data_IF_063372396966
#
_entry.id   IF_063372396966
#
_cell.length_a   1.000
_cell.length_b   1.000
_cell.length_c   1.000
_cell.angle_alpha   90.00
_cell.angle_beta   90.00
_cell.angle_gamma   90.00
#
_symmetry.space_group_name_H-M   'P 1'
#
loop_
_entity.id
_entity.type
_entity.pdbx_description
1 polymer ?
#
# COMPACT_ATOMS: atom_id res chain seq x y z
N UNK A 1 31.02 -56.91 88.57
CA UNK A 1 30.86 -56.04 87.15
C UNK A 1 30.44 -54.69 87.18
N UNK A 2 31.53 -53.77 87.27
CA UNK A 2 31.60 -53.33 85.51
C UNK A 2 30.04 -53.18 85.21
N UNK A 3 30.35 -51.64 84.32
CA UNK A 3 31.15 -50.94 83.72
C UNK A 3 30.84 -49.61 84.15
N UNK A 4 31.62 -48.44 84.11
CA UNK A 4 31.91 -46.54 83.64
C UNK A 4 30.89 -46.48 82.78
N UNK A 5 30.41 -44.97 82.71
CA UNK A 5 29.93 -43.95 82.12
C UNK A 5 30.61 -44.21 80.25
N UNK A 6 30.21 -44.27 79.24
CA UNK A 6 30.12 -43.58 78.25
C UNK A 6 29.58 -42.15 77.90
N UNK A 7 29.95 -40.84 77.87
CA UNK A 7 29.55 -39.90 77.13
C UNK A 7 28.91 -39.87 76.02
N UNK A 8 27.74 -39.21 76.11
CA UNK A 8 27.15 -38.88 74.85
C UNK A 8 27.68 -37.78 74.29
N UNK A 9 28.43 -37.79 73.61
CA UNK A 9 29.38 -36.24 72.74
C UNK A 9 28.20 -35.95 72.14
N UNK A 10 27.75 -34.69 72.19
CA UNK A 10 27.09 -33.22 71.33
C UNK A 10 27.65 -33.83 69.69
N UNK A 11 26.82 -34.62 69.08
CA UNK A 11 27.62 -34.26 67.55
C UNK A 11 26.41 -32.54 67.10
N UNK A 12 27.50 -31.37 67.31
CA UNK A 12 27.08 -30.51 66.63
C UNK A 12 27.13 -30.72 65.13
N UNK A 13 26.14 -31.11 64.30
CA UNK A 13 26.68 -31.13 63.22
C UNK A 13 27.04 -29.59 62.52
N UNK A 14 28.27 -29.80 62.13
CA UNK A 14 28.96 -28.65 61.58
C UNK A 14 28.65 -28.26 59.89
N UNK A 15 27.26 -27.56 60.10
CA UNK A 15 27.11 -26.64 58.45
C UNK A 15 28.52 -26.80 58.19
N UNK A 16 28.88 -26.97 57.16
CA UNK A 16 30.13 -26.71 56.34
C UNK A 16 30.14 -25.50 55.67
N UNK A 17 30.52 -24.32 55.76
CA UNK A 17 30.62 -22.97 55.09
C UNK A 17 30.76 -23.36 53.69
N UNK A 18 31.34 -24.48 53.21
CA UNK A 18 31.62 -25.09 51.73
C UNK A 18 30.40 -25.29 51.20
N UNK A 19 29.60 -25.89 51.95
CA UNK A 19 28.42 -26.68 51.35
C UNK A 19 27.59 -25.74 51.05
N UNK A 20 27.40 -24.55 51.68
CA UNK A 20 26.49 -22.69 51.82
C UNK A 20 26.87 -21.81 50.92
N UNK A 21 28.40 -22.17 50.49
CA UNK A 21 28.97 -21.33 49.76
C UNK A 21 28.70 -22.30 48.29
N UNK A 22 28.42 -23.56 47.76
CA UNK A 22 28.51 -24.08 46.96
C UNK A 22 26.96 -24.31 46.47
N UNK A 23 26.17 -24.13 47.20
CA UNK A 23 24.87 -24.12 47.54
C UNK A 23 24.31 -22.88 46.72
N UNK A 24 25.10 -21.86 47.34
CA UNK A 24 24.10 -20.08 46.53
C UNK A 24 25.51 -20.44 45.73
N UNK A 25 26.51 -20.70 45.08
CA UNK A 25 27.29 -20.56 44.15
C UNK A 25 26.51 -21.12 42.98
N UNK A 26 26.25 -22.23 43.19
CA UNK A 26 25.07 -23.27 41.95
C UNK A 26 23.86 -22.29 41.96
N UNK A 27 23.59 -21.84 43.18
CA UNK A 27 21.84 -20.85 42.58
C UNK A 27 21.85 -19.91 42.06
N UNK A 28 23.39 -18.61 42.54
CA UNK A 28 23.64 -17.39 41.60
C UNK A 28 24.04 -17.88 40.28
N UNK A 29 25.14 -18.41 39.57
CA UNK A 29 25.44 -19.49 38.34
C UNK A 29 23.74 -19.58 37.54
N UNK A 30 23.54 -20.80 38.25
CA UNK A 30 21.30 -21.12 37.96
C UNK A 30 20.72 -20.19 37.68
N UNK A 31 20.97 -19.09 38.60
CA UNK A 31 19.63 -17.60 38.06
C UNK A 31 20.58 -17.24 36.92
N UNK A 32 21.72 -16.24 36.83
CA UNK A 32 22.87 -15.88 35.73
C UNK A 32 22.21 -16.65 34.63
N UNK A 33 22.36 -17.85 34.70
CA UNK A 33 22.12 -18.74 33.82
C UNK A 33 21.09 -18.95 32.90
N UNK A 34 19.80 -18.61 33.51
CA UNK A 34 18.34 -18.43 33.39
C UNK A 34 18.08 -16.94 32.79
N UNK A 35 18.72 -16.45 33.42
CA UNK A 35 18.68 -14.62 32.86
C UNK A 35 19.27 -14.81 31.64
N UNK A 36 20.77 -15.20 31.64
CA UNK A 36 21.37 -15.32 30.00
C UNK A 36 20.63 -16.34 29.38
N UNK A 37 19.88 -17.11 29.33
CA UNK A 37 19.20 -17.95 28.56
C UNK A 37 17.85 -17.10 28.00
N UNK A 38 17.43 -16.30 28.72
CA UNK A 38 16.10 -15.61 28.68
C UNK A 38 16.70 -14.09 27.66
N UNK A 39 17.64 -13.69 28.37
CA UNK A 39 18.35 -12.59 26.96
C UNK A 39 18.18 -13.31 25.64
N UNK A 40 18.99 -14.30 25.46
CA UNK A 40 19.58 -15.01 24.15
C UNK A 40 18.18 -15.15 23.66
N UNK A 41 17.46 -15.98 24.55
CA UNK A 41 15.80 -15.81 23.95
C UNK A 41 15.24 -14.93 23.30
N UNK A 42 15.23 -14.08 23.66
CA UNK A 42 14.54 -12.40 23.50
C UNK A 42 15.44 -12.21 22.33
N UNK A 43 16.63 -12.17 22.58
CA UNK A 43 16.99 -11.86 20.98
C UNK A 43 17.33 -12.68 19.75
N UNK A 44 16.89 -14.08 19.88
CA UNK A 44 16.77 -15.15 18.68
C UNK A 44 14.99 -14.30 18.57
N UNK A 45 13.99 -14.46 19.56
CA UNK A 45 12.86 -13.71 19.36
C UNK A 45 13.14 -12.83 18.04
N UNK A 46 13.67 -11.67 18.56
CA UNK A 46 13.14 -10.47 17.91
C UNK A 46 14.41 -10.07 16.55
N UNK A 47 15.30 -11.14 16.03
CA UNK A 47 16.04 -11.17 15.40
C UNK A 47 14.78 -11.80 14.13
N UNK A 48 14.14 -13.16 14.58
CA UNK A 48 13.13 -14.12 13.69
C UNK A 48 12.02 -13.03 13.26
N UNK A 49 11.75 -11.98 14.47
CA UNK A 49 10.55 -11.36 14.26
C UNK A 49 11.13 -10.13 12.99
N UNK A 50 12.08 -9.70 13.10
CA UNK A 50 12.27 -8.78 12.37
C UNK A 50 12.31 -9.31 10.61
N UNK A 51 13.32 -10.58 10.72
CA UNK A 51 13.28 -11.08 9.48
C UNK A 51 11.86 -11.62 8.66
N UNK A 52 10.88 -11.85 9.67
CA UNK A 52 9.40 -12.11 9.30
C UNK A 52 9.05 -10.43 8.81
N UNK A 53 9.20 -9.88 9.22
CA UNK A 53 8.61 -8.49 8.62
C UNK A 53 9.70 -7.85 7.24
N UNK A 54 11.02 -8.23 7.33
CA UNK A 54 11.85 -8.10 5.91
C UNK A 54 11.05 -9.32 4.93
N UNK A 55 10.84 -10.38 5.28
CA UNK A 55 10.45 -10.96 3.80
C UNK A 55 8.39 -10.43 3.75
N UNK A 56 7.91 -9.64 4.62
CA UNK A 56 6.31 -9.99 4.24
C UNK A 56 6.50 -8.31 3.79
N UNK A 57 7.22 -7.41 4.06
CA UNK A 57 7.86 -6.55 3.16
C UNK A 57 7.99 -6.19 1.75
N UNK A 58 9.31 -7.86 2.02
CA UNK A 58 9.61 -7.94 0.22
C UNK A 58 8.13 -8.03 -0.49
N UNK A 59 7.11 -9.42 0.34
CA UNK A 59 6.00 -9.76 -0.82
C UNK A 59 5.09 -8.81 -0.48
N UNK A 60 5.11 -7.41 0.12
CA UNK A 60 4.01 -6.26 0.22
C UNK A 60 4.90 -5.79 -1.14
N UNK A 61 5.87 -5.44 -1.07
CA UNK A 61 6.29 -5.02 -2.49
C UNK A 61 6.53 -5.74 -3.67
N UNK A 62 6.50 -7.07 -3.73
CA UNK A 62 6.20 -8.00 -4.93
C UNK A 62 4.43 -7.50 -5.05
N UNK A 63 4.03 -7.23 -4.11
CA UNK A 63 2.21 -7.04 -4.78
C UNK A 63 2.41 -5.15 -5.35
N UNK A 64 3.03 -4.83 -4.74
CA UNK A 64 2.95 -3.40 -5.37
C UNK A 64 3.44 -3.28 -6.85
N UNK A 65 4.23 -4.24 -6.90
CA UNK A 65 5.01 -4.09 -8.48
C UNK A 65 4.06 -5.00 -9.17
N UNK A 66 3.41 -6.35 -8.54
CA UNK A 66 2.58 -7.04 -9.27
C UNK A 66 1.37 -5.88 -10.10
N UNK A 67 0.77 -4.59 -9.14
CA UNK A 67 -0.35 -3.71 -9.60
C UNK A 67 0.31 -2.97 -10.25
N UNK A 68 1.63 -2.43 -10.07
CA UNK A 68 1.98 -1.77 -11.23
C UNK A 68 2.04 -2.18 -12.66
N UNK A 69 2.66 -3.11 -12.50
CA UNK A 69 2.46 -3.46 -14.11
C UNK A 69 1.27 -4.66 -14.60
N UNK A 70 0.15 -4.22 -13.87
CA UNK A 70 -0.67 -4.20 -14.84
C UNK A 70 -1.32 -4.42 -16.10
N UNK A 71 -1.80 -4.88 -17.11
CA UNK A 71 -2.37 -4.27 -17.96
C UNK A 71 -3.99 -4.35 -18.10
N UNK A 72 -4.29 -3.91 -19.28
CA UNK A 72 -6.02 -4.50 -19.61
C UNK A 72 -6.21 -6.05 -19.33
N UNK A 73 -5.58 -6.52 -19.52
CA UNK A 73 -5.90 -8.23 -19.08
C UNK A 73 -5.70 -8.96 -18.18
N UNK A 74 -4.69 -8.34 -17.42
CA UNK A 74 -4.22 -8.53 -15.76
C UNK A 74 -4.58 -8.30 -15.28
N UNK A 75 -5.46 -6.71 -15.21
CA UNK A 75 -6.40 -5.97 -14.10
C UNK A 75 -6.81 -6.75 -13.07
N UNK A 76 -7.22 -7.03 -11.73
CA UNK A 76 -7.62 -7.59 -10.34
C UNK A 76 -7.80 -7.19 -9.30
N UNK A 77 -8.90 -6.95 -9.27
CA UNK A 77 -9.48 -6.57 -7.35
C UNK A 77 -8.49 -7.51 -6.16
N UNK A 78 -7.90 -8.92 -6.77
CA UNK A 78 -7.65 -9.83 -5.90
C UNK A 78 -6.44 -9.41 -5.17
N UNK A 79 -6.38 -8.91 -4.08
CA UNK A 79 -5.01 -8.72 -3.65
C UNK A 79 -4.45 -10.14 -2.39
N UNK A 80 -4.07 -11.16 -3.54
CA UNK A 80 -3.55 -12.64 -2.59
C UNK A 80 -2.13 -12.29 -2.79
N UNK A 81 -1.74 -13.93 -2.49
CA UNK A 81 -0.31 -14.26 -2.53
C UNK A 81 0.55 -14.78 -3.71
N UNK A 82 -0.47 -14.79 -4.65
CA UNK A 82 -0.10 -15.48 -6.14
C UNK A 82 0.74 -14.96 -6.54
N UNK A 83 -0.55 -13.77 -6.98
CA UNK A 83 0.07 -12.42 -7.63
C UNK A 83 1.22 -11.80 -6.74
N UNK A 84 1.40 -11.45 -5.86
CA UNK A 84 2.96 -11.08 -4.63
C UNK A 84 4.14 -12.25 -5.29
N UNK A 85 3.72 -13.25 -5.16
CA UNK A 85 5.05 -14.42 -5.71
C UNK A 85 5.44 -14.30 -7.01
N UNK A 86 4.72 -13.66 -8.25
CA UNK A 86 5.16 -13.37 -9.30
C UNK A 86 6.43 -12.81 -9.06
N UNK A 87 6.32 -11.56 -8.38
CA UNK A 87 7.50 -10.46 -8.41
C UNK A 87 8.14 -10.69 -6.73
N UNK A 88 7.86 -11.27 -6.14
CA UNK A 88 9.01 -11.56 -4.53
C UNK A 88 9.75 -12.62 -5.15
N UNK A 89 11.11 -11.99 -4.43
CA UNK A 89 12.22 -13.37 -4.44
C UNK A 89 11.68 -14.19 -3.17
N UNK A 90 11.00 -13.41 -2.24
CA UNK A 90 10.77 -14.23 -0.64
C UNK A 90 9.80 -15.78 -1.22
N UNK A 91 10.16 -16.55 -0.68
CA UNK A 91 9.13 -18.00 -0.95
C UNK A 91 7.65 -17.58 -0.01
N UNK A 92 7.31 -16.58 0.41
CA UNK A 92 6.42 -16.33 1.15
C UNK A 92 5.53 -17.15 2.18
N UNK A 93 6.47 -18.09 2.68
CA UNK A 93 6.27 -19.30 3.54
C UNK A 93 6.61 -18.69 4.78
N UNK A 94 5.57 -18.89 5.99
CA UNK A 94 6.31 -18.54 7.64
C UNK A 94 7.11 -19.59 7.87
N UNK A 95 7.61 -19.61 8.82
CA UNK A 95 8.68 -20.57 9.97
C UNK A 95 8.72 -22.40 9.47
N UNK A 96 6.88 -22.42 10.26
CA UNK A 96 6.19 -23.35 10.13
C UNK A 96 5.73 -23.73 9.22
N UNK A 97 5.85 -23.18 7.69
CA UNK A 97 5.57 -23.93 6.33
C UNK A 97 4.53 -23.38 5.80
N UNK A 98 3.51 -22.45 6.77
CA UNK A 98 2.33 -22.05 6.08
C UNK A 98 2.56 -20.79 5.23
N UNK A 99 1.39 -20.62 4.11
CA UNK A 99 1.28 -19.12 3.49
C UNK A 99 1.24 -18.33 4.12
N UNK A 100 1.72 -17.13 3.57
CA UNK A 100 1.54 -16.00 4.16
C UNK A 100 0.04 -15.49 4.45
N UNK A 101 -0.59 -15.02 5.08
CA UNK A 101 -1.83 -14.45 5.20
C UNK A 101 -2.50 -13.17 4.65
N UNK A 102 -3.37 -12.78 4.17
CA UNK A 102 -3.36 -11.67 3.14
C UNK A 102 -5.10 -11.43 4.07
N UNK A 103 -5.10 -10.07 4.41
CA UNK A 103 -6.54 -9.35 4.72
C UNK A 103 -6.52 -8.03 4.07
N UNK A 104 -7.22 -7.95 2.77
CA UNK A 104 -7.40 -6.82 1.86
C UNK A 104 -9.13 -5.72 2.48
N UNK A 105 -8.74 -4.79 2.79
CA UNK A 105 -10.16 -4.19 3.52
C UNK A 105 -10.38 -2.74 2.78
N UNK A 106 -11.12 -2.18 1.91
CA UNK A 106 -11.72 -1.20 1.49
C UNK A 106 -11.94 -0.44 2.46
N UNK A 107 -10.82 1.01 1.80
CA UNK A 107 -11.54 2.16 2.80
C UNK A 107 -12.44 2.86 2.58
N UNK A 108 -13.17 3.86 2.66
CA UNK A 108 -14.15 4.67 2.63
C UNK A 108 -13.40 5.70 1.80
N UNK A 109 -12.21 6.14 1.64
CA UNK A 109 -11.49 7.11 0.43
C UNK A 109 -11.80 6.77 -0.43
N UNK A 110 -12.07 7.25 -1.43
CA UNK A 110 -12.52 7.04 -3.01
C UNK A 110 -11.46 8.12 -4.01
N UNK A 111 -10.54 7.43 -4.94
CA UNK A 111 -9.86 8.20 -5.80
C UNK A 111 -10.09 7.72 -6.90
N UNK A 112 -9.86 8.92 -8.58
CA UNK A 112 -10.18 8.36 -9.27
C UNK A 112 -11.12 7.21 -9.44
N UNK A 113 -12.53 7.13 -8.98
CA UNK A 113 -13.37 6.49 -9.42
C UNK A 113 -13.51 4.96 -8.38
N UNK A 114 -12.35 4.76 -7.57
CA UNK A 114 -12.08 3.46 -6.92
C UNK A 114 -11.86 3.59 -5.81
N UNK A 115 -12.44 2.73 -4.60
CA UNK A 115 -11.66 3.14 -2.93
C UNK A 115 -10.76 2.44 -2.78
N UNK A 116 -9.92 3.29 -2.06
CA UNK A 116 -8.38 2.73 -2.09
C UNK A 116 -8.73 1.42 -0.98
N UNK A 117 -7.80 0.22 -1.21
CA UNK A 117 -7.76 -0.87 -0.80
C UNK A 117 -6.34 -1.08 0.01
N UNK A 118 -7.09 -1.47 1.82
CA UNK A 118 -5.20 -1.70 2.73
C UNK A 118 -4.89 -3.01 3.44
N UNK A 119 -4.18 -3.69 2.70
CA UNK A 119 -3.72 -5.34 2.24
C UNK A 119 -2.56 -5.14 3.68
N UNK A 120 -3.08 -6.38 4.71
CA UNK A 120 -2.18 -6.62 5.78
C UNK A 120 -1.76 -7.94 5.37
N UNK A 121 -0.58 -8.27 5.14
CA UNK A 121 0.31 -9.37 5.12
C UNK A 121 0.94 -9.98 6.29
N UNK A 122 0.52 -11.01 6.52
CA UNK A 122 0.89 -12.02 8.09
C UNK A 122 2.03 -12.49 7.67
N UNK A 123 3.03 -12.51 8.08
CA UNK A 123 4.56 -13.17 7.59
C UNK A 123 4.73 -14.33 9.12
N UNK A 124 3.70 -14.53 9.98
CA UNK A 124 3.50 -15.47 11.33
C UNK A 124 2.74 -16.78 11.39
N UNK A 125 3.14 -17.47 12.13
CA UNK A 125 2.60 -18.86 12.17
C UNK A 125 1.09 -18.56 13.55
N UNK A 126 1.46 -17.11 13.68
CA UNK A 126 0.60 -16.95 15.18
C UNK A 126 -0.73 -17.03 15.09
N UNK A 127 -1.46 -18.05 15.60
CA UNK A 127 -3.19 -17.89 15.08
C UNK A 127 -4.10 -16.64 15.26
N UNK A 128 -3.33 -16.15 16.72
CA UNK A 128 -4.08 -15.27 17.56
C UNK A 128 -3.70 -13.56 16.41
N UNK A 129 -2.76 -13.75 15.93
CA UNK A 129 -1.86 -12.74 15.10
C UNK A 129 -2.95 -12.65 13.57
N UNK A 130 -2.76 -13.72 12.67
CA UNK A 130 -3.70 -14.40 11.40
C UNK A 130 -5.24 -14.33 11.94
N UNK A 131 -5.78 -14.43 13.25
CA UNK A 131 -7.17 -14.45 13.36
C UNK A 131 -7.54 -12.91 13.48
N UNK A 132 -6.27 -11.89 14.18
CA UNK A 132 -7.13 -10.39 14.31
C UNK A 132 -6.78 -9.90 13.07
N UNK A 133 -6.04 -10.26 12.33
CA UNK A 133 -5.68 -9.67 10.80
C UNK A 133 -7.02 -9.99 9.89
N UNK A 134 -7.28 -11.31 9.95
CA UNK A 134 -8.46 -12.14 9.24
C UNK A 134 -10.06 -11.55 10.03
N UNK A 135 -10.16 -10.72 11.16
CA UNK A 135 -11.32 -10.52 11.93
C UNK A 135 -11.38 -9.20 11.88
N UNK A 136 -10.72 -8.65 11.18
CA UNK A 136 -10.38 -6.70 10.80
C UNK A 136 -11.26 -6.83 9.88
N UNK A 137 -12.59 -5.75 10.35
CA UNK A 137 -13.48 -5.46 9.67
C UNK A 137 -13.00 -4.11 8.59
N UNK A 138 -12.32 -3.26 8.92
CA UNK A 138 -12.31 -1.77 8.53
C UNK A 138 -10.97 -1.98 7.90
N UNK A 139 -10.56 -1.01 6.97
CA UNK A 139 -9.15 -0.28 7.06
C UNK A 139 -8.49 0.04 8.18
N UNK A 140 -8.86 1.65 8.61
CA UNK A 140 -8.58 2.06 9.89
C UNK A 140 -7.64 0.52 10.75
N UNK A 141 -8.63 -0.38 11.15
CA UNK A 141 -7.84 -1.55 11.81
C UNK A 141 -6.74 -2.38 11.37
N UNK A 142 -6.40 -2.23 9.80
CA UNK A 142 -5.50 -3.02 9.06
C UNK A 142 -4.62 -1.89 9.78
N UNK A 143 -5.09 -0.17 9.37
CA UNK A 143 -3.52 0.31 9.48
C UNK A 143 -3.04 0.67 11.16
N UNK A 144 -4.27 0.31 11.83
CA UNK A 144 -3.60 0.58 13.45
C UNK A 144 -2.70 0.08 14.17
N UNK A 145 -1.82 0.61 14.88
CA UNK A 145 -0.57 0.20 15.30
C UNK A 145 -1.00 -1.37 15.77
N UNK A 146 -1.64 -1.96 16.55
CA UNK A 146 -2.07 -2.88 17.18
C UNK A 146 -1.67 -3.87 16.01
N UNK A 147 -1.77 -4.53 15.07
CA UNK A 147 -2.29 -4.98 14.07
C UNK A 147 -1.02 -4.67 12.68
N UNK A 148 -1.19 -3.48 12.30
CA UNK A 148 -0.15 -3.18 11.00
C UNK A 148 1.21 -2.65 11.74
N UNK A 149 1.11 -2.18 13.40
CA UNK A 149 2.47 -1.51 14.03
C UNK A 149 3.46 -2.93 14.80
N UNK A 150 3.13 -4.21 14.53
CA UNK A 150 3.66 -5.30 14.57
C UNK A 150 4.27 -5.87 13.48
N UNK A 151 5.59 -6.10 14.15
CA UNK A 151 6.90 -6.31 13.74
C UNK A 151 6.70 -7.81 12.18
N UNK A 152 5.93 -8.40 12.78
CA UNK A 152 5.37 -9.86 11.68
C UNK A 152 4.27 -9.50 10.78
N UNK A 153 3.79 -8.33 10.60
CA UNK A 153 2.70 -7.77 9.61
C UNK A 153 3.77 -6.76 8.77
N UNK A 154 3.33 -6.76 7.93
CA UNK A 154 3.63 -5.52 6.79
C UNK A 154 1.94 -5.07 6.27
N UNK A 155 1.92 -3.73 6.42
CA UNK A 155 0.74 -3.49 5.54
C UNK A 155 0.86 -2.54 4.31
N UNK A 156 0.51 -2.78 3.13
CA UNK A 156 -0.07 -2.36 2.09
C UNK A 156 -1.12 -1.56 1.40
N UNK A 157 -0.85 0.03 1.27
CA UNK A 157 -1.98 0.69 0.44
C UNK A 157 -1.77 0.91 -0.71
N UNK A 158 -2.96 0.67 -1.63
CA UNK A 158 -2.82 -0.01 -3.16
C UNK A 158 -3.84 1.56 -3.46
N UNK A 159 -3.67 2.17 -3.08
CA UNK A 159 -3.61 3.70 -3.64
C UNK A 159 -2.71 4.61 -4.12
N UNK A 160 -1.78 4.12 -3.60
CA UNK A 160 -0.10 4.98 -3.76
C UNK A 160 -0.30 3.98 -5.24
N UNK A 161 0.41 2.65 -5.70
CA UNK A 161 0.29 2.62 -6.98
C UNK A 161 -0.73 2.53 -7.86
N UNK A 162 -2.28 3.01 -7.54
CA UNK A 162 -3.30 3.29 -8.63
C UNK A 162 -2.93 4.79 -9.14
N UNK A 163 -2.72 5.90 -7.80
CA UNK A 163 -2.64 7.02 -8.74
C UNK A 163 -1.30 6.87 -9.35
N UNK A 164 -0.31 6.48 -8.72
CA UNK A 164 0.87 6.33 -9.85
C UNK A 164 0.77 6.35 -11.68
N UNK A 165 0.10 4.77 -11.46
CA UNK A 165 -0.64 4.53 -12.88
C UNK A 165 -1.32 5.42 -13.78
N UNK A 166 -2.17 6.46 -13.04
CA UNK A 166 -3.52 7.34 -13.39
C UNK A 166 -2.34 8.70 -13.52
N UNK A 167 -1.23 8.72 -13.01
CA UNK A 167 -0.62 10.02 -12.78
C UNK A 167 0.39 10.02 -14.05
N UNK A 168 0.66 8.38 -14.69
CA UNK A 168 1.82 8.02 -15.45
C UNK A 168 0.81 8.56 -17.08
N UNK A 169 -0.42 7.82 -17.09
CA UNK A 169 -1.23 7.78 -17.73
C UNK A 169 -1.28 9.41 -17.75
N UNK A 170 -1.48 10.16 -17.43
CA UNK A 170 -2.03 11.71 -17.58
C UNK A 170 -0.46 12.31 -18.21
N UNK A 171 0.71 12.25 -17.46
CA UNK A 171 1.77 12.81 -18.09
C UNK A 171 1.81 12.55 -19.51
N UNK A 172 1.86 10.65 -19.65
CA UNK A 172 2.07 10.46 -20.84
C UNK A 172 0.78 11.22 -22.13
N UNK A 173 -0.30 11.34 -21.19
CA UNK A 173 -1.16 11.59 -22.26
C UNK A 173 -0.89 13.08 -22.65
N UNK A 174 -0.74 14.01 -22.13
CA UNK A 174 0.19 15.77 -21.94
C UNK A 174 0.79 15.59 -23.03
N UNK A 175 2.01 14.37 -23.32
CA UNK A 175 3.13 14.09 -24.22
C UNK A 175 2.64 14.15 -25.52
N UNK A 176 1.26 13.03 -25.90
CA UNK A 176 0.45 12.38 -26.86
C UNK A 176 -0.04 14.30 -27.35
N UNK A 177 -0.46 14.54 -26.40
CA UNK A 177 -1.19 16.00 -26.92
C UNK A 177 -0.27 17.47 -27.31
N UNK A 178 1.21 17.30 -26.80
CA UNK A 178 2.20 17.92 -27.60
C UNK A 178 2.39 18.20 -28.95
N UNK A 179 2.64 16.48 -29.14
CA UNK A 179 2.65 15.99 -30.70
C UNK A 179 1.22 16.45 -31.68
N UNK A 180 0.31 16.79 -30.85
CA UNK A 180 -1.15 16.69 -31.43
C UNK A 180 -0.96 18.49 -31.91
N UNK A 181 -0.28 19.20 -30.96
CA UNK A 181 -0.35 20.64 -30.58
C UNK A 181 1.27 20.66 -32.42
N UNK A 182 2.47 20.07 -32.11
CA UNK A 182 3.04 19.89 -33.17
C UNK A 182 2.32 20.22 -35.00
N UNK A 183 1.65 19.11 -34.73
CA UNK A 183 0.16 19.01 -36.14
C UNK A 183 -0.25 19.96 -36.40
N UNK A 184 -0.52 20.67 -35.87
CA UNK A 184 -1.71 21.95 -35.58
C UNK A 184 -1.20 23.34 -35.98
N UNK A 185 0.47 23.02 -35.56
CA UNK A 185 1.49 24.28 -35.61
C UNK A 185 1.63 24.20 -37.08
N UNK A 186 2.02 22.39 -37.70
CA UNK A 186 2.38 22.53 -39.65
C UNK A 186 0.91 22.34 -40.51
N UNK A 187 -0.22 22.72 -40.06
CA UNK A 187 -1.60 22.11 -40.79
C UNK A 187 -2.81 23.15 -40.32
N UNK A 188 -2.49 23.79 -39.66
CA UNK A 188 -3.49 24.97 -38.66
C UNK A 188 -4.88 24.47 -38.46
N UNK A 189 -4.64 23.14 -38.57
CA UNK A 189 -6.22 22.23 -37.86
C UNK A 189 -5.51 21.19 -37.28
N UNK A 190 -6.39 20.65 -36.70
CA UNK A 190 -5.74 19.04 -35.29
C UNK A 190 -6.26 17.52 -36.79
N UNK A 191 -5.17 16.61 -36.22
CA UNK A 191 -5.75 15.54 -37.30
C UNK A 191 -6.71 15.52 -37.53
N UNK A 192 -7.19 14.61 -38.19
CA UNK A 192 -8.30 13.44 -38.21
C UNK A 192 -7.59 12.26 -37.99
N UNK A 193 -8.95 11.48 -37.69
CA UNK A 193 -8.68 10.47 -37.21
C UNK A 193 -7.37 8.88 -37.81
N UNK A 194 -7.58 9.53 -39.44
CA UNK A 194 -6.05 8.58 -39.88
C UNK A 194 -5.17 8.83 -39.69
N UNK A 195 -4.81 10.35 -39.56
CA UNK A 195 -3.74 11.33 -39.20
C UNK A 195 -3.18 11.15 -37.85
N UNK A 196 -4.16 10.85 -37.20
CA UNK A 196 -3.84 10.47 -35.63
C UNK A 196 -3.36 9.36 -35.28
N UNK A 197 -4.34 8.15 -35.80
CA UNK A 197 -3.23 6.89 -36.19
C UNK A 197 -1.87 6.72 -36.55
N UNK A 198 -1.78 7.78 -37.60
CA UNK A 198 -0.43 7.80 -38.27
C UNK A 198 0.22 8.51 -37.08
N UNK A 199 -0.01 9.43 -36.48
CA UNK A 199 0.98 9.94 -35.22
C UNK A 199 1.26 9.05 -34.30
N UNK A 200 0.62 8.53 -33.76
CA UNK A 200 0.14 7.25 -32.81
C UNK A 200 1.00 6.34 -32.88
N UNK A 201 0.58 5.82 -34.29
CA UNK A 201 2.18 4.55 -34.90
C UNK A 201 3.37 4.91 -34.57
N UNK A 202 3.51 6.28 -34.75
CA UNK A 202 5.01 6.66 -34.93
C UNK A 202 5.04 7.44 -33.58
N UNK A 203 4.90 7.52 -32.66
CA UNK A 203 5.16 8.47 -31.16
C UNK A 203 5.34 7.08 -30.24
N UNK A 204 4.10 5.93 -30.31
CA UNK A 204 4.09 4.53 -29.75
C UNK A 204 3.57 4.95 -28.45
N UNK A 205 3.27 6.22 -27.96
CA UNK A 205 2.74 6.52 -26.37
C UNK A 205 1.58 6.22 -26.03
N UNK A 206 1.21 5.18 -24.76
CA UNK A 206 0.69 4.35 -24.62
C UNK A 206 0.02 5.10 -22.94
N UNK A 207 -1.00 4.36 -22.52
CA UNK A 207 -1.26 4.62 -21.30
C UNK A 207 -0.89 3.86 -19.96
N UNK A 208 -0.84 3.77 -19.39
CA UNK A 208 -0.21 3.10 -18.00
C UNK A 208 -0.53 1.61 -18.29
N UNK A 209 -1.47 1.05 -18.78
CA UNK A 209 -2.00 -0.45 -18.89
C UNK A 209 -1.67 -0.50 -20.42
N UNK A 210 -0.89 -0.10 -21.20
CA UNK A 210 -0.61 -0.04 -22.54
C UNK A 210 -1.46 0.18 -23.77
N UNK A 211 -2.97 0.44 -23.34
CA UNK A 211 -3.30 0.73 -24.10
C UNK A 211 -3.31 2.66 -24.90
N UNK A 212 -3.83 2.52 -26.08
CA UNK A 212 -3.76 3.55 -26.93
C UNK A 212 -4.90 4.74 -26.44
N UNK A 213 -4.44 6.20 -26.32
CA UNK A 213 -5.58 7.12 -26.05
C UNK A 213 -6.89 7.38 -27.16
N UNK A 214 -7.58 7.39 -26.42
CA UNK A 214 -8.62 7.58 -27.51
C UNK A 214 -8.75 9.54 -27.91
N UNK A 215 -8.89 9.14 -28.92
CA UNK A 215 -8.89 11.00 -29.58
C UNK A 215 -10.29 10.63 -29.94
N UNK A 216 -10.67 12.30 -30.32
CA UNK A 216 -12.11 12.30 -31.21
C UNK A 216 -12.19 14.10 -31.29
N UNK A 217 -11.75 14.31 -32.66
CA UNK A 217 -11.79 15.56 -33.42
C UNK A 217 -13.15 15.82 -33.61
N UNK A 218 -13.39 17.68 -33.28
CA UNK A 218 -14.50 18.24 -33.77
C UNK A 218 -14.72 18.23 -34.91
N UNK A 219 -15.92 18.47 -35.32
CA UNK A 219 -16.28 18.56 -36.74
C UNK A 219 -15.71 19.55 -37.32
N UNK A 220 -15.39 20.55 -36.67
CA UNK A 220 -14.41 22.31 -37.48
C UNK A 220 -13.04 21.86 -37.38
N UNK A 221 -12.44 20.64 -36.68
CA UNK A 221 -11.34 20.27 -36.53
C UNK A 221 -10.20 21.92 -36.15
N UNK A 222 -11.18 22.32 -35.03
CA UNK A 222 -10.38 23.46 -34.16
C UNK A 222 -10.30 23.15 -32.92
N UNK A 223 -11.26 22.05 -32.56
CA UNK A 223 -11.25 21.37 -31.08
C UNK A 223 -10.92 20.24 -31.42
N UNK A 224 -10.24 19.17 -30.15
CA UNK A 224 -10.36 17.95 -30.10
C UNK A 224 -10.01 17.47 -28.69
N UNK A 225 -10.59 15.79 -28.07
CA UNK A 225 -10.65 15.41 -26.96
C UNK A 225 -9.66 14.75 -27.16
N UNK A 226 -9.00 14.33 -26.14
CA UNK A 226 -7.92 13.37 -25.74
C UNK A 226 -8.40 12.56 -24.61
N UNK A 227 -8.29 11.20 -24.26
CA UNK A 227 -9.05 10.16 -23.13
C UNK A 227 -8.48 9.02 -22.94
N UNK A 228 -8.52 8.29 -21.68
CA UNK A 228 -8.36 7.40 -21.43
C UNK A 228 -9.41 6.75 -20.47
N UNK A 229 -9.45 5.50 -20.48
CA UNK A 229 -10.17 4.78 -19.80
C UNK A 229 -9.30 3.98 -18.46
N UNK A 230 -9.52 3.85 -17.45
CA UNK A 230 -8.83 2.74 -16.37
C UNK A 230 -9.79 1.36 -16.60
N UNK A 231 -8.83 0.69 -16.18
CA UNK A 231 -9.51 -0.90 -16.14
C UNK A 231 -11.05 -0.87 -15.34
N UNK A 232 -11.31 0.02 -14.06
CA UNK A 232 -12.69 0.62 -13.65
C UNK A 232 -13.06 1.44 -13.54
N UNK A 233 -13.35 1.48 -15.06
CA UNK A 233 -14.18 2.34 -15.79
C UNK A 233 -14.17 4.02 -15.37
N UNK A 234 -13.40 4.38 -14.39
CA UNK A 234 -12.64 5.89 -14.64
C UNK A 234 -12.27 6.53 -15.85
N UNK A 235 -12.99 7.18 -16.32
CA UNK A 235 -12.10 8.00 -17.74
C UNK A 235 -11.90 9.59 -17.68
N UNK A 236 -10.34 9.58 -17.73
CA UNK A 236 -10.07 10.85 -17.53
C UNK A 236 -9.88 11.42 -19.18
N UNK A 237 -10.19 12.51 -19.26
CA UNK A 237 -10.33 13.15 -20.51
C UNK A 237 -9.71 14.60 -20.53
N UNK A 238 -9.04 15.02 -21.61
CA UNK A 238 -8.59 16.22 -21.78
C UNK A 238 -8.83 16.71 -23.28
N UNK A 239 -9.76 18.23 -22.78
CA UNK A 239 -9.83 18.83 -23.96
C UNK A 239 -8.96 19.66 -24.80
N UNK A 240 -8.47 19.76 -26.36
CA UNK A 240 -7.61 20.59 -26.61
C UNK A 240 -8.25 21.20 -27.58
N UNK A 241 -8.01 23.00 -27.31
CA UNK A 241 -8.07 23.91 -27.72
C UNK A 241 -7.39 24.89 -27.91
N UNK A 242 -7.14 25.95 -28.88
CA UNK A 242 -6.60 27.12 -29.08
C UNK A 242 -6.39 28.22 -28.45
N UNK A 243 -8.04 28.15 -27.93
CA UNK A 243 -8.87 29.36 -27.61
C UNK A 243 -8.74 29.02 -25.87
N UNK A 244 -7.59 29.53 -25.27
CA UNK A 244 -8.00 29.75 -23.11
C UNK A 244 -9.64 30.25 -23.12
N UNK A 245 -10.87 29.22 -23.75
CA UNK A 245 -12.09 29.30 -23.32
C UNK A 245 -12.22 29.92 -22.09
N UNK A 246 -11.67 29.01 -20.61
CA UNK A 246 -11.30 29.19 -19.40
C UNK A 246 -11.11 30.30 -18.49
N UNK A 247 -10.85 31.60 -19.29
CA UNK A 247 -10.82 32.84 -18.86
C UNK A 247 -12.24 34.00 -19.23
N UNK A 248 -13.13 33.03 -19.58
CA UNK A 248 -14.63 34.06 -20.00
C UNK A 248 -16.04 33.18 -19.18
N UNK A 249 -16.00 32.10 -18.81
CA UNK A 249 -16.94 31.67 -18.03
C UNK A 249 -17.40 32.66 -16.53
N UNK A 250 -16.21 32.94 -15.88
CA UNK A 250 -16.45 33.74 -14.57
C UNK A 250 -16.91 35.39 -14.69
N UNK A 251 -16.77 35.75 -15.89
CA UNK A 251 -17.69 37.01 -16.10
C UNK A 251 -18.73 37.45 -16.75
N UNK A 252 -19.54 36.10 -17.28
CA UNK A 252 -20.32 36.70 -18.20
C UNK A 252 -22.13 36.34 -17.16
N UNK A 253 -21.59 35.77 -16.03
CA UNK A 253 -22.78 36.17 -14.67
C UNK A 253 -23.20 36.90 -14.14
N UNK A 254 -22.83 38.28 -14.28
CA UNK A 254 -23.43 39.15 -13.87
C UNK A 254 -24.09 39.91 -14.71
N UNK A 255 -25.45 39.46 -15.09
CA UNK A 255 -25.91 40.56 -15.57
C UNK A 255 -26.47 41.45 -14.49
N UNK A 256 -26.40 42.77 -14.49
CA UNK A 256 -27.12 43.75 -13.37
C UNK A 256 -28.58 43.83 -13.56
N UNK A 257 -29.41 43.25 -12.30
CA UNK A 257 -30.55 43.22 -11.95
C UNK A 257 -31.21 44.60 -12.19
N UNK A 258 -31.79 45.09 -13.13
CA UNK A 258 -32.61 46.42 -13.21
C UNK A 258 -32.93 47.13 -11.77
N UNK A 259 -32.59 47.93 -10.96
CA UNK A 259 -33.77 48.49 -10.07
C UNK A 259 -35.30 48.68 -10.32
N UNK A 260 -36.08 48.43 -9.52
CA UNK A 260 -37.89 48.10 -9.77
C UNK A 260 -37.45 49.40 -8.89
N UNK A 261 -38.24 50.14 -10.08
CA UNK A 261 -38.91 51.46 -9.62
C UNK A 261 -40.81 51.30 -9.40
N UNK A 262 -40.29 51.79 -7.86
CA UNK A 262 -42.23 51.52 -7.44
C UNK A 262 -42.26 52.88 -7.50
N UNK A 263 -43.44 52.99 -8.84
CA UNK A 263 -43.91 54.20 -8.85
C UNK A 263 -45.46 54.32 -7.64
N UNK A 264 -45.00 55.47 -6.82
CA UNK A 264 -46.52 55.74 -6.04
C UNK A 264 -47.44 56.81 -6.88
N UNK A 265 -48.95 56.31 -6.96
CA UNK A 265 -50.25 56.33 -7.68
C UNK A 265 -50.53 56.94 -6.03
N UNK A 266 -50.78 58.50 -6.44
CA UNK A 266 -51.72 59.41 -5.58
C UNK A 266 -53.05 59.56 -6.72
N UNK A 267 -54.11 59.23 -5.88
CA UNK A 267 -55.36 60.10 -6.00
C UNK A 267 -56.06 58.96 -5.12
#
# INVERSE_FOLDING_TARGET
MSVTPSLLTDQSGGFSPFMFGLVMGMSVFSALSLQWAKQELTQYQELQAQRAKTDAEEVAKGLEFSILAENEQSYSDKYDLERARAYSAAQARTRGGQDYMFAARDSEREQFGKKATSVAIAGTDDTLVRSQIHRTETEEHVLDKSVGGRNDVAVYDTSLARNQQVMTSNQRMELMAEHIYTFYAAKFRFPNDSEYQTLLGRIGVRDAWGQDFEYKPDATGQKATLSFTTPWEYTQTMNLSLKDEEKKAEYDDQTPTEPTTVSPSYE
#
